data_IF_634505650182
#
_entry.id   IF_634505650182
#
_cell.length_a   1.000
_cell.length_b   1.000
_cell.length_c   1.000
_cell.angle_alpha   90.00
_cell.angle_beta   90.00
_cell.angle_gamma   90.00
#
_symmetry.space_group_name_H-M   'P 1'
#
loop_
_entity.id
_entity.type
_entity.pdbx_description
1 polymer ?
#
# COMPACT_ATOMS: atom_id res chain seq x y z
N UNK A 1 -10.89 4.19 0.24
CA UNK A 1 -10.62 3.09 -0.23
C UNK A 1 -9.41 2.47 0.68
N UNK A 2 -9.53 0.79 0.36
CA UNK A 2 -8.72 0.25 1.79
C UNK A 2 -7.41 -0.37 0.72
N UNK A 3 -6.28 -0.33 1.19
CA UNK A 3 -5.05 -0.50 1.09
C UNK A 3 -4.16 -1.62 2.30
N UNK A 4 -4.65 -2.99 1.20
CA UNK A 4 -4.15 -4.11 2.37
C UNK A 4 -3.02 -4.67 2.19
N UNK A 5 -2.53 -4.81 0.96
CA UNK A 5 -1.59 -5.34 0.46
C UNK A 5 -0.43 -3.58 -0.58
N UNK A 6 0.19 -3.05 -0.40
CA UNK A 6 1.03 -2.41 -0.86
C UNK A 6 1.47 -3.17 -2.13
N UNK A 7 2.31 -4.52 -1.69
CA UNK A 7 3.24 -4.97 -2.95
C UNK A 7 1.85 -5.65 -4.18
N UNK A 8 0.75 -5.75 -3.84
CA UNK A 8 0.31 -6.25 -4.45
C UNK A 8 0.12 -5.29 -6.05
N UNK A 9 -0.14 -3.97 -5.34
CA UNK A 9 -0.74 -2.59 -5.77
C UNK A 9 1.02 -2.36 -6.69
N UNK A 10 1.88 -2.80 -6.48
CA UNK A 10 3.40 -2.73 -6.75
C UNK A 10 3.26 -3.95 -8.08
N UNK A 11 2.89 -4.91 -7.66
CA UNK A 11 3.05 -6.09 -9.00
C UNK A 11 2.15 -6.19 -9.95
N UNK A 12 0.95 -5.03 -10.13
CA UNK A 12 0.50 -4.60 -10.96
C UNK A 12 1.20 -3.81 -12.46
N UNK A 13 2.00 -3.00 -12.12
CA UNK A 13 3.39 -2.20 -12.57
C UNK A 13 4.05 -3.43 -12.96
N UNK A 14 5.00 -4.07 -12.08
CA UNK A 14 5.69 -4.79 -12.67
C UNK A 14 5.13 -6.24 -13.14
N UNK A 15 3.98 -6.81 -13.35
CA UNK A 15 3.32 -7.59 -14.79
C UNK A 15 3.51 -7.08 -15.81
N UNK A 16 3.03 -5.32 -15.72
CA UNK A 16 2.96 -5.42 -17.42
C UNK A 16 4.04 -4.67 -17.79
N UNK A 17 5.74 -5.45 -17.22
CA UNK A 17 7.05 -5.38 -17.62
C UNK A 17 7.66 -6.57 -18.20
N UNK A 18 6.86 -7.49 -17.89
CA UNK A 18 7.15 -8.94 -18.01
C UNK A 18 6.85 -9.06 -19.80
N UNK A 19 8.35 -9.54 -20.09
CA UNK A 19 8.40 -10.23 -22.00
C UNK A 19 7.60 -11.42 -21.67
N UNK A 20 6.42 -11.36 -22.60
CA UNK A 20 5.58 -12.36 -22.99
C UNK A 20 6.52 -13.51 -23.82
N UNK A 21 7.20 -13.34 -25.05
CA UNK A 21 8.17 -13.88 -25.40
C UNK A 21 9.27 -14.04 -24.98
N UNK A 22 9.81 -14.11 -23.78
CA UNK A 22 10.61 -14.64 -23.10
C UNK A 22 10.74 -15.94 -23.22
N UNK A 23 11.69 -17.32 -23.74
CA UNK A 23 11.84 -18.15 -23.65
C UNK A 23 12.25 -19.14 -22.37
N UNK A 24 12.95 -18.36 -21.40
CA UNK A 24 13.19 -18.61 -20.21
C UNK A 24 12.87 -17.88 -19.31
N UNK A 25 12.75 -18.01 -17.63
CA UNK A 25 12.35 -17.22 -16.73
C UNK A 25 13.47 -16.71 -16.48
N UNK A 26 14.92 -16.48 -16.83
CA UNK A 26 15.42 -15.64 -16.51
C UNK A 26 15.56 -14.03 -17.51
N UNK A 27 14.75 -14.62 -19.11
CA UNK A 27 14.55 -13.34 -19.77
C UNK A 27 13.17 -12.70 -19.76
N UNK A 28 12.50 -13.53 -18.09
CA UNK A 28 11.31 -12.36 -18.14
C UNK A 28 11.52 -10.75 -18.30
N UNK A 29 12.39 -10.27 -17.56
CA UNK A 29 12.96 -8.47 -17.58
C UNK A 29 14.52 -8.27 -17.89
N UNK A 30 14.66 -7.83 -18.96
CA UNK A 30 15.51 -7.40 -19.78
C UNK A 30 16.84 -6.69 -18.95
N UNK A 31 15.87 -6.26 -17.68
CA UNK A 31 16.74 -5.85 -16.90
C UNK A 31 16.66 -5.83 -15.37
N UNK A 32 16.97 -6.20 -14.26
CA UNK A 32 16.23 -6.70 -12.62
C UNK A 32 15.60 -5.33 -11.87
N UNK A 33 16.61 -4.06 -12.59
CA UNK A 33 16.35 -3.10 -11.81
C UNK A 33 14.48 -2.39 -11.92
N UNK A 34 14.16 -2.47 -13.01
CA UNK A 34 12.87 -2.53 -13.51
C UNK A 34 12.23 -2.99 -12.27
N UNK A 35 11.98 -4.56 -11.62
CA UNK A 35 11.43 -4.57 -10.28
C UNK A 35 11.48 -3.77 -9.34
N UNK A 36 12.50 -2.37 -9.31
CA UNK A 36 13.06 -1.98 -7.78
C UNK A 36 11.55 -1.36 -7.47
N UNK A 37 11.01 -1.74 -6.16
CA UNK A 37 10.22 -1.04 -5.61
C UNK A 37 9.85 0.28 -6.34
N UNK A 38 10.42 1.08 -6.21
CA UNK A 38 10.33 2.88 -6.33
C UNK A 38 10.10 2.93 -7.73
N UNK A 39 9.94 1.95 -8.83
CA UNK A 39 10.30 1.91 -10.12
C UNK A 39 9.19 1.59 -10.52
N UNK A 40 8.18 1.36 -9.81
CA UNK A 40 6.37 -0.03 -9.55
C UNK A 40 5.39 1.12 -8.82
N UNK A 41 5.63 2.34 -8.58
CA UNK A 41 4.55 3.01 -7.60
C UNK A 41 3.33 3.87 -8.63
N UNK A 42 3.63 3.64 -9.55
CA UNK A 42 2.94 4.68 -10.83
C UNK A 42 1.24 4.37 -10.45
N UNK A 43 0.96 3.15 -10.15
CA UNK A 43 -1.02 2.57 -9.98
C UNK A 43 -1.81 3.16 -8.58
N UNK A 44 -0.59 3.28 -7.41
CA UNK A 44 -0.76 3.29 -6.32
C UNK A 44 -0.71 4.72 -6.23
N UNK A 45 0.24 5.92 -6.90
CA UNK A 45 -0.25 7.27 -7.13
C UNK A 45 -1.63 7.54 -7.70
N UNK A 46 -1.82 6.75 -8.54
CA UNK A 46 -2.81 6.45 -9.37
C UNK A 46 -4.35 6.56 -8.74
N UNK A 47 -4.11 5.76 -7.58
CA UNK A 47 -5.09 5.52 -6.29
C UNK A 47 -5.40 6.53 -5.52
N UNK A 48 -3.83 7.46 -5.28
CA UNK A 48 -4.60 8.60 -4.45
C UNK A 48 -4.77 9.53 -4.93
N UNK A 49 -5.09 9.85 -6.41
CA UNK A 49 -5.18 11.14 -6.81
C UNK A 49 -6.68 10.69 -7.55
N UNK A 50 -7.06 9.95 -7.44
CA UNK A 50 -8.71 9.13 -7.55
C UNK A 50 -9.62 9.09 -6.62
N UNK A 51 -8.91 8.40 -5.55
CA UNK A 51 -9.89 8.27 -4.14
C UNK A 51 -9.28 9.39 -2.99
N UNK A 52 -10.65 10.20 -2.60
CA UNK A 52 -10.36 10.79 -1.53
C UNK A 52 -10.19 10.46 -0.19
N UNK A 53 -10.65 9.34 -0.39
CA UNK A 53 -10.00 8.62 1.42
C UNK A 53 -9.63 7.80 1.03
N UNK A 54 -7.80 6.88 1.67
CA UNK A 54 -7.38 6.36 1.46
C UNK A 54 -6.80 5.82 2.89
N UNK A 55 -7.31 4.28 3.59
CA UNK A 55 -6.51 3.78 4.05
C UNK A 55 -5.71 2.73 3.78
N UNK A 56 -4.36 2.84 4.85
CA UNK A 56 -3.61 1.74 5.10
C UNK A 56 -3.46 0.74 5.80
N UNK A 57 -3.87 -0.70 6.04
CA UNK A 57 -4.17 -1.57 6.63
C UNK A 57 -3.17 -2.80 6.93
N UNK A 58 -2.83 -3.24 8.12
CA UNK A 58 -2.06 -4.76 8.25
C UNK A 58 -3.30 -5.44 6.86
N UNK A 59 -2.49 -6.44 6.78
CA UNK A 59 -3.74 -7.14 5.86
C UNK A 59 -4.38 -8.37 7.03
N UNK A 60 -3.71 -8.71 7.90
CA UNK A 60 -4.57 -10.06 8.40
C UNK A 60 -5.80 -9.31 9.72
N UNK A 61 -4.83 -8.11 10.22
CA UNK A 61 -5.59 -7.63 11.64
C UNK A 61 -6.92 -6.28 10.90
N UNK A 62 -6.51 -5.94 9.75
CA UNK A 62 -7.58 -4.78 9.39
C UNK A 62 -7.06 -3.27 10.49
N UNK A 63 -5.90 -3.61 11.01
CA UNK A 63 -5.40 -2.61 11.82
C UNK A 63 -4.96 -1.34 10.69
N UNK A 64 -5.29 -0.16 11.12
CA UNK A 64 -5.32 1.20 9.85
C UNK A 64 -3.69 1.73 10.81
N UNK A 65 -2.56 1.54 9.78
CA UNK A 65 -1.56 2.35 10.25
C UNK A 65 -1.23 4.05 9.64
N UNK A 66 -2.01 4.42 8.14
CA UNK A 66 -2.04 5.61 7.84
C UNK A 66 -3.47 5.46 7.05
N UNK A 67 -3.74 6.98 7.33
CA UNK A 67 -5.21 7.57 6.72
C UNK A 67 -4.39 8.81 5.76
N UNK A 68 -5.06 9.00 4.91
CA UNK A 68 -5.02 9.83 3.88
C UNK A 68 -6.13 10.13 3.59
N UNK A 69 -6.05 11.49 3.08
CA UNK A 69 -7.28 12.28 2.60
C UNK A 69 -7.05 13.22 2.06
N UNK A 70 -7.44 13.32 0.60
CA UNK A 70 -7.14 14.46 -0.13
C UNK A 70 -5.73 14.47 -0.57
N UNK A 71 -5.09 13.05 -0.71
CA UNK A 71 -3.73 12.93 -1.20
C UNK A 71 -2.54 13.70 -0.09
N UNK A 72 -3.05 13.40 1.03
CA UNK A 72 -2.13 14.28 2.14
C UNK A 72 -2.79 13.25 3.21
N UNK A 73 -1.48 12.61 4.25
CA UNK A 73 -1.66 12.03 5.37
C UNK A 73 -1.92 13.15 6.26
N UNK A 74 -3.29 12.50 7.15
CA UNK A 74 -4.17 13.33 8.36
C UNK A 74 -3.37 12.70 9.76
N UNK A 75 -3.14 11.15 9.95
CA UNK A 75 -2.85 10.78 10.89
C UNK A 75 -1.77 9.20 10.36
N UNK A 76 -0.94 8.45 11.13
CA UNK A 76 -0.68 8.17 11.27
C UNK A 76 -0.32 7.24 12.41
N UNK A 77 -0.62 5.68 12.90
CA UNK A 77 0.02 4.97 13.95
C UNK A 77 1.47 4.44 13.48
N UNK A 78 2.34 5.03 14.59
CA UNK A 78 3.83 4.93 14.76
C UNK A 78 4.14 3.50 14.26
N UNK A 79 3.76 2.95 15.57
CA UNK A 79 4.35 1.23 15.49
C UNK A 79 3.94 0.83 14.44
N UNK A 80 2.43 0.85 14.28
CA UNK A 80 2.08 -0.11 13.11
C UNK A 80 2.87 0.47 11.47
N UNK A 81 2.74 1.42 11.94
CA UNK A 81 3.10 1.72 10.15
C UNK A 81 4.76 1.39 10.67
N UNK A 82 5.98 1.56 11.16
CA UNK A 82 7.10 1.20 11.13
C UNK A 82 7.48 -0.23 11.21
N UNK A 83 6.27 -1.34 11.69
CA UNK A 83 5.97 -2.61 11.54
C UNK A 83 5.70 -2.76 10.22
N UNK A 84 4.82 -2.37 9.60
CA UNK A 84 4.36 -2.50 8.10
C UNK A 84 5.80 -1.84 7.17
N UNK A 85 6.43 -0.56 7.37
CA UNK A 85 7.04 0.15 6.46
C UNK A 85 8.59 -1.05 6.82
N UNK A 86 9.10 -1.73 7.69
CA UNK A 86 9.81 -3.31 7.52
C UNK A 86 9.88 -3.84 6.58
N UNK A 87 8.96 -3.82 5.42
CA UNK A 87 8.23 -4.84 4.26
C UNK A 87 9.51 -3.56 2.77
N UNK A 88 9.91 -3.77 2.43
CA UNK A 88 10.61 -2.75 1.63
C UNK A 88 9.86 -2.28 0.54
N UNK A 89 8.69 -3.08 0.15
CA UNK A 89 7.74 -2.70 -0.68
C UNK A 89 6.44 -1.71 -0.57
N UNK A 90 6.52 -2.14 1.09
CA UNK A 90 5.59 -1.13 1.23
C UNK A 90 6.00 0.13 1.93
N UNK A 91 7.26 0.26 2.01
CA UNK A 91 7.64 1.48 2.65
C UNK A 91 8.10 1.96 1.47
N UNK A 92 8.52 1.97 0.23
CA UNK A 92 9.12 2.57 -0.94
C UNK A 92 7.36 2.89 -1.52
N UNK A 93 6.54 1.98 -1.87
CA UNK A 93 5.14 2.68 -2.18
C UNK A 93 4.49 3.64 -0.81
N UNK A 94 4.40 3.49 0.32
CA UNK A 94 4.05 4.57 1.03
C UNK A 94 5.37 6.24 0.97
N UNK A 95 6.45 5.65 0.82
CA UNK A 95 7.27 7.36 0.21
C UNK A 95 6.58 7.85 -0.53
N UNK A 96 6.87 7.13 -1.85
CA UNK A 96 6.38 7.21 -3.14
C UNK A 96 5.04 8.50 -3.06
N UNK A 97 3.80 7.48 -1.87
CA UNK A 97 2.81 8.40 -2.26
C UNK A 97 2.88 9.67 -1.02
N UNK A 98 3.08 9.13 -0.30
CA UNK A 98 2.59 10.18 1.27
C UNK A 98 3.85 10.29 2.34
N UNK A 99 5.40 10.44 1.42
CA UNK A 99 6.29 10.42 2.04
C UNK A 99 6.10 11.30 3.75
N UNK A 100 5.07 12.50 3.70
CA UNK A 100 4.62 12.90 5.03
C UNK A 100 4.30 11.82 6.46
N UNK A 101 4.24 10.88 5.69
CA UNK A 101 3.49 9.60 6.69
C UNK A 101 4.71 9.88 7.65
N UNK A 102 5.23 9.99 7.05
CA UNK A 102 6.95 9.53 8.10
C UNK A 102 7.43 10.96 8.85
N UNK A 103 6.53 11.78 8.69
CA UNK A 103 6.81 13.08 9.72
C UNK A 103 6.28 12.68 11.28
N UNK A 104 7.32 12.84 12.18
CA UNK A 104 7.07 12.43 13.62
C UNK A 104 6.15 13.35 14.19
N UNK A 105 6.33 14.80 13.72
CA UNK A 105 5.30 15.72 13.56
C UNK A 105 3.64 15.60 13.37
N UNK A 106 3.95 14.57 12.28
CA UNK A 106 1.93 13.69 12.03
C UNK A 106 1.05 13.58 12.81
N UNK A 107 0.18 13.84 13.22
CA UNK A 107 -0.88 13.16 14.06
C UNK A 107 -0.83 11.63 14.27
N UNK A 108 -0.83 11.80 15.63
CA UNK A 108 -0.93 10.09 15.87
C UNK A 108 -2.65 9.99 16.26
N UNK A 109 -3.37 8.73 15.81
CA UNK A 109 -4.92 8.37 16.52
C UNK A 109 -4.87 8.24 17.79
N UNK A 110 -6.20 8.78 18.81
CA UNK A 110 -5.72 8.93 19.99
C UNK A 110 -6.16 7.33 20.57
N UNK A 111 -6.47 6.09 19.87
CA UNK A 111 -6.39 4.76 19.65
C UNK A 111 -6.11 4.00 18.45
N UNK A 112 -5.61 2.53 18.75
CA UNK A 112 -5.73 2.00 17.37
C UNK A 112 -7.40 1.83 16.82
N UNK A 113 -6.68 2.24 15.13
CA UNK A 113 -7.93 2.23 14.69
C UNK A 113 -8.13 1.07 13.58
N UNK A 114 -9.49 0.29 13.18
CA UNK A 114 -9.40 -0.49 12.73
C UNK A 114 -10.38 -0.90 11.40
N UNK A 115 -10.03 -0.96 9.83
CA UNK A 115 -11.28 -1.31 9.18
C UNK A 115 -12.61 -1.50 9.51
N UNK A 116 -13.01 -2.29 10.56
CA UNK A 116 -14.40 -2.56 10.66
C UNK A 116 -15.00 -1.25 11.51
N UNK A 117 -14.23 -0.54 12.05
CA UNK A 117 -14.75 0.40 12.58
C UNK A 117 -15.20 1.78 11.45
N UNK A 118 -14.54 1.71 10.67
CA UNK A 118 -14.66 2.88 9.73
C UNK A 118 -15.62 2.89 8.39
N UNK A 119 -15.69 1.76 8.01
CA UNK A 119 -16.59 0.98 6.78
C UNK A 119 -17.62 0.07 7.53
N UNK A 120 -18.70 -0.06 7.16
CA UNK A 120 -19.80 -1.12 7.96
C UNK A 120 -19.17 -2.31 6.90
N UNK A 121 -18.42 -3.13 7.73
CA UNK A 121 -17.73 -4.54 7.25
C UNK A 121 -17.86 -5.40 5.73
N UNK A 122 -19.39 -5.11 5.42
CA UNK A 122 -19.82 -6.04 4.60
C UNK A 122 -19.22 -5.00 2.70
N UNK A 123 -19.40 -3.96 3.07
CA UNK A 123 -18.66 -3.09 1.80
C UNK A 123 -17.46 -2.12 2.32
N UNK A 124 -16.27 -2.90 2.39
CA UNK A 124 -15.06 -1.96 2.30
C UNK A 124 -14.21 -2.43 0.66
N UNK A 125 -14.15 -1.49 0.18
CA UNK A 125 -13.34 -1.99 -1.37
C UNK A 125 -11.84 -1.82 -0.92
N UNK A 126 -11.14 -3.16 -0.79
CA UNK A 126 -9.49 -3.20 -0.61
C UNK A 126 -9.09 -3.59 -1.84
N UNK A 127 -7.52 -3.26 -1.84
CA UNK A 127 -7.05 -3.77 -2.63
C UNK A 127 -6.12 -4.99 -1.81
N UNK A 128 -6.16 -6.61 -2.07
CA UNK A 128 -5.92 -7.11 -1.39
C UNK A 128 -7.09 -7.69 -0.21
N UNK A 129 -6.89 -9.26 0.23
CA UNK A 129 -7.72 -9.99 0.91
C UNK A 129 -8.03 -9.78 2.08
N UNK A 130 -9.22 -9.39 2.76
CA UNK A 130 -9.52 -8.81 4.54
C UNK A 130 -10.20 -9.91 4.89
N UNK A 131 -9.45 -10.20 6.43
CA UNK A 131 -10.31 -11.93 6.75
C UNK A 131 -10.27 -13.03 6.11
N UNK A 132 -9.57 -13.95 7.44
CA UNK A 132 -9.67 -15.19 7.40
C UNK A 132 -8.54 -15.68 5.82
N UNK A 133 -7.90 -15.84 5.39
CA UNK A 133 -6.88 -16.92 4.80
C UNK A 133 -8.03 -18.14 5.23
N UNK A 134 -8.85 -18.72 4.31
CA UNK A 134 -9.22 -20.19 4.34
C UNK A 134 -8.23 -20.77 3.46
#
# INVERSE_FOLDING_TARGET
MNVLDVKCALDVERYRRVDVNATAPELLYSDQSVLAPENNTGFLKQCIDKFREINFANQDTGHIYVRIVSGKPVWADREALECAASNPDTRAGLLAMAPAAFDRALAAPDRPMHLSEIAGAKQARTLGRWGTSG
#
